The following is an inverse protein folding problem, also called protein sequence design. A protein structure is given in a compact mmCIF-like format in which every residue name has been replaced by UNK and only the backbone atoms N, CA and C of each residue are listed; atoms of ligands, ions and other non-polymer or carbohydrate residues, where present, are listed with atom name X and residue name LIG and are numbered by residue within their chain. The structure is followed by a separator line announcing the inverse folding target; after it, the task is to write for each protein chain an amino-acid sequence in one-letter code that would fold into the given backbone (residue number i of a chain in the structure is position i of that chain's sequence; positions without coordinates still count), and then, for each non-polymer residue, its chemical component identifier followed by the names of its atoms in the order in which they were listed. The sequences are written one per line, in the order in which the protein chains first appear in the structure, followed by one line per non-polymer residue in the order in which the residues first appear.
data_IF_715746573625
#
_entry.id   IF_715746573625
#
_cell.length_a   1.000
_cell.length_b   1.000
_cell.length_c   1.000
_cell.angle_alpha   90.00
_cell.angle_beta   90.00
_cell.angle_gamma   90.00
#
_symmetry.space_group_name_H-M   'P 1'
#
loop_
_entity.id
_entity.type
_entity.pdbx_description
1 polymer ?
#
# COMPACT_ATOMS: atom_id res chain seq x y z
N UNK A 1 -4.57 -4.68 -6.67
CA UNK A 1 -3.74 -3.80 -6.10
C UNK A 1 -2.23 -4.85 -5.78
N UNK A 2 -2.83 -5.87 -5.01
CA UNK A 2 -1.45 -6.64 -4.22
C UNK A 2 -0.43 -6.65 -5.32
N UNK A 3 -0.69 -7.66 -6.82
CA UNK A 3 0.15 -7.26 -7.39
C UNK A 3 0.87 -6.27 -8.22
N UNK A 4 0.35 -4.69 -8.59
CA UNK A 4 1.31 -3.79 -8.96
C UNK A 4 1.66 -3.55 -7.88
N UNK A 5 1.48 -3.32 -6.32
CA UNK A 5 2.32 -3.57 -5.21
C UNK A 5 3.61 -4.17 -5.36
N UNK A 6 3.41 -5.79 -5.43
CA UNK A 6 4.58 -6.32 -5.54
C UNK A 6 5.34 -6.45 -6.80
N UNK A 7 5.00 -5.87 -7.61
CA UNK A 7 6.12 -5.50 -8.81
C UNK A 7 6.93 -4.30 -8.04
N UNK A 8 5.80 -3.32 -7.63
CA UNK A 8 6.55 -1.69 -7.55
C UNK A 8 7.65 -2.45 -6.22
N UNK A 9 6.95 -3.33 -5.67
CA UNK A 9 8.48 -4.05 -4.36
C UNK A 9 9.46 -4.20 -4.74
N UNK A 10 9.15 -5.35 -5.93
CA UNK A 10 10.11 -5.83 -6.58
C UNK A 10 11.34 -4.95 -7.06
N UNK A 11 10.69 -4.06 -7.89
CA UNK A 11 11.29 -2.69 -8.43
C UNK A 11 12.36 -1.99 -7.54
N UNK A 12 11.56 -1.49 -6.32
CA UNK A 12 12.23 -0.96 -5.52
C UNK A 12 13.43 -1.66 -4.51
N UNK A 13 12.95 -2.82 -4.64
CA UNK A 13 14.30 -3.94 -4.16
C UNK A 13 15.33 -3.92 -5.04
N UNK A 14 14.95 -3.92 -6.04
CA UNK A 14 16.49 -3.94 -7.06
C UNK A 14 17.17 -2.64 -7.10
N UNK A 15 16.56 -1.61 -7.43
CA UNK A 15 16.78 -0.24 -7.29
C UNK A 15 17.87 0.06 -5.66
N UNK A 16 17.33 -0.28 -4.67
CA UNK A 16 17.98 -0.60 -3.51
C UNK A 16 19.23 -1.39 -3.17
N UNK A 17 18.95 -2.75 -4.28
CA UNK A 17 20.90 -3.17 -4.18
C UNK A 17 21.50 -2.82 -5.21
N UNK A 18 21.00 -2.16 -6.14
CA UNK A 18 21.57 -2.11 -7.00
C UNK A 18 22.52 -0.18 -7.11
N UNK A 19 21.68 0.16 -6.03
CA UNK A 19 22.01 1.79 -5.26
C UNK A 19 21.97 1.97 -4.26
N UNK A 20 22.72 1.06 -3.23
CA UNK A 20 22.38 1.49 -2.01
C UNK A 20 22.81 2.80 -1.42
N UNK A 21 23.06 3.70 -1.58
CA UNK A 21 22.72 4.71 -1.31
C UNK A 21 21.74 5.85 -1.11
N UNK A 22 21.14 5.26 -1.69
CA UNK A 22 19.21 5.63 -2.02
C UNK A 22 18.71 4.91 -0.88
N UNK A 23 19.34 3.77 0.18
CA UNK A 23 19.11 3.06 1.17
C UNK A 23 17.56 3.82 2.10
N UNK A 24 17.67 4.90 2.28
CA UNK A 24 17.07 5.70 3.08
C UNK A 24 15.70 5.96 2.30
N UNK A 25 15.37 6.35 1.15
CA UNK A 25 14.69 6.53 0.31
C UNK A 25 13.97 5.26 0.09
N UNK A 26 14.50 4.41 -0.25
CA UNK A 26 13.74 2.97 -1.05
C UNK A 26 13.45 2.04 -0.26
N UNK A 27 14.29 2.34 1.08
CA UNK A 27 13.56 1.42 2.42
C UNK A 27 12.52 1.64 3.17
N UNK A 28 11.97 2.68 2.99
CA UNK A 28 10.77 3.61 3.21
C UNK A 28 9.78 3.07 2.56
N UNK A 29 9.80 3.31 1.43
CA UNK A 29 9.50 2.55 -0.23
C UNK A 29 8.71 1.41 0.00
N UNK A 30 9.58 0.61 0.47
CA UNK A 30 9.89 -0.74 0.25
C UNK A 30 8.95 -1.41 1.78
N UNK A 31 8.98 -0.69 2.97
CA UNK A 31 8.24 -1.13 3.37
C UNK A 31 6.53 -0.64 3.66
N UNK A 32 6.25 0.74 2.83
CA UNK A 32 5.08 1.02 2.13
C UNK A 32 4.46 -0.18 1.46
N UNK A 33 5.05 -0.48 0.43
CA UNK A 33 4.89 -1.17 -0.71
C UNK A 33 4.49 -3.07 -0.34
N UNK A 34 5.73 -3.36 1.02
CA UNK A 34 5.11 -4.43 1.85
C UNK A 34 3.98 -4.48 2.43
N UNK A 35 3.55 -3.63 3.00
CA UNK A 35 2.70 -3.19 3.89
C UNK A 35 1.11 -3.12 3.30
N UNK A 36 1.32 -2.29 1.98
CA UNK A 36 -0.05 -2.37 1.15
C UNK A 36 -0.24 -3.79 0.49
N UNK A 37 0.79 -4.43 0.29
CA UNK A 37 0.60 -6.03 -0.27
C UNK A 37 0.07 -6.94 0.73
N UNK A 38 0.31 -6.80 2.29
CA UNK A 38 -0.27 -7.65 2.99
C UNK A 38 -1.40 -6.94 3.80
N UNK A 39 -2.05 -5.51 3.59
CA UNK A 39 -2.88 -4.67 4.00
C UNK A 39 -4.22 -5.16 3.03
N UNK A 40 -3.87 -5.54 1.53
CA UNK A 40 -4.95 -5.68 0.39
C UNK A 40 -4.87 -7.34 0.33
N UNK A 41 -4.04 -8.00 1.30
CA UNK A 41 -4.15 -9.52 1.21
C UNK A 41 -5.03 -10.14 2.22
N UNK A 42 -4.92 -9.67 3.04
CA UNK A 42 -5.67 -10.14 4.30
C UNK A 42 -5.93 -8.71 4.68
N UNK A 43 -7.51 -7.96 4.03
CA UNK A 43 -8.14 -6.63 4.56
C UNK A 43 -8.70 -7.23 5.75
N UNK A 44 -8.60 -7.44 6.89
CA UNK A 44 -9.22 -7.86 8.42
C UNK A 44 -9.90 -6.84 8.84
N UNK A 45 -9.84 -6.00 8.55
CA UNK A 45 -10.92 -5.48 9.42
C UNK A 45 -10.55 -3.22 8.92
N UNK A 46 -11.98 -2.88 9.39
CA UNK A 46 -12.08 -1.40 8.73
C UNK A 46 -10.95 -0.20 9.37
N UNK A 47 -10.43 -1.07 10.86
CA UNK A 47 -9.15 -0.06 11.14
C UNK A 47 -7.95 0.18 9.97
N UNK A 48 -8.03 -1.46 9.79
CA UNK A 48 -6.69 -1.43 8.73
C UNK A 48 -6.49 -0.95 7.41
N UNK A 49 -8.23 -0.63 6.87
CA UNK A 49 -8.10 0.08 5.95
C UNK A 49 -7.95 1.11 6.27
N UNK A 50 -8.06 2.38 6.99
CA UNK A 50 -8.12 3.32 7.21
C UNK A 50 -6.75 3.76 7.45
N UNK A 51 -5.90 2.68 8.34
CA UNK A 51 -4.33 2.98 8.90
C UNK A 51 -3.46 2.78 7.07
N UNK A 52 -3.75 2.25 6.74
CA UNK A 52 -3.09 2.09 5.34
C UNK A 52 -3.66 2.89 4.59
N UNK A 53 -4.63 3.58 4.67
CA UNK A 53 -5.18 4.95 4.06
C UNK A 53 -4.31 6.23 3.79
N UNK A 54 -4.03 6.12 5.36
CA UNK A 54 -3.32 7.37 6.10
C UNK A 54 -1.83 7.23 5.77
N UNK A 55 -1.50 5.67 5.73
CA UNK A 55 0.06 5.90 5.57
C UNK A 55 -0.02 5.73 4.04
N UNK A 56 -0.71 5.71 3.11
CA UNK A 56 -0.17 5.99 1.66
C UNK A 56 -0.44 7.62 1.65
N UNK A 57 -1.33 8.20 1.94
CA UNK A 57 -1.18 9.61 1.85
C UNK A 57 0.20 9.87 2.76
N UNK A 58 1.05 9.56 3.76
CA UNK A 58 1.99 9.89 4.27
C UNK A 58 2.99 9.80 3.65
N UNK A 59 2.87 8.43 2.56
CA UNK A 59 3.95 8.61 1.23
C UNK A 59 3.71 9.21 0.01
N UNK A 60 2.64 9.89 -0.05
CA UNK A 60 2.06 11.10 -1.00
C UNK A 60 3.40 12.33 -0.75
N UNK A 61 2.93 12.24 0.57
CA UNK A 61 3.82 13.64 0.84
C UNK A 61 4.97 13.53 1.32
N UNK A 62 5.95 12.42 1.57
CA UNK A 62 7.29 12.15 1.55
C UNK A 62 7.76 12.23 0.12
N UNK A 63 7.22 11.55 -0.65
CA UNK A 63 7.77 12.04 -2.40
C UNK A 63 7.33 13.07 -2.91
N UNK A 64 6.22 14.11 -2.68
CA UNK A 64 5.99 15.33 -2.35
C UNK A 64 7.27 16.19 -2.28
N UNK A 65 7.74 15.95 -0.54
CA UNK A 65 8.36 16.70 0.23
C UNK A 65 10.34 16.57 -0.11
N UNK A 66 10.21 15.79 -0.82
CA UNK A 66 11.60 14.85 -1.37
C UNK A 66 11.93 15.81 -3.24
N UNK A 67 10.39 15.16 -3.66
CA UNK A 67 10.52 16.08 -5.04
C UNK A 67 10.56 17.83 -4.77
N UNK A 68 10.16 18.19 -3.91
CA UNK A 68 9.84 19.64 -4.08
C UNK A 68 11.85 20.66 -3.35
N UNK A 69 12.03 19.43 -2.41
CA UNK A 69 13.11 19.91 -2.13
C UNK A 69 14.83 19.57 -2.14
N UNK A 70 14.34 18.65 -3.17
CA UNK A 70 15.54 18.68 -4.04
C UNK A 70 16.25 17.32 -3.50
N UNK A 71 15.75 16.58 -3.04
CA UNK A 71 17.04 15.71 -1.78
C UNK A 71 16.49 14.09 -2.11
N UNK A 72 15.32 13.65 -3.16
CA UNK A 72 15.34 12.66 -3.43
C UNK A 72 16.29 12.37 -4.84
N UNK A 73 16.68 11.09 -4.51
CA UNK A 73 17.50 10.78 -5.46
C UNK A 73 16.38 9.71 -6.68
N UNK A 74 15.57 9.82 -6.73
CA UNK A 74 14.82 9.16 -7.43
C UNK A 74 14.38 10.13 -8.63
N UNK A 75 14.81 9.45 -9.79
CA UNK A 75 14.00 10.36 -11.27
C UNK A 75 12.34 10.62 -11.02
N UNK A 76 12.25 12.08 -11.57
CA UNK A 76 10.77 12.33 -12.02
C UNK A 76 10.11 11.61 -12.29
N UNK A 77 9.93 10.68 -13.31
CA UNK A 77 9.27 9.43 -13.56
C UNK A 77 8.91 8.49 -12.22
N UNK A 78 9.85 8.44 -11.87
CA UNK A 78 9.57 7.45 -10.40
C UNK A 78 9.08 8.06 -9.44
N UNK A 79 9.34 8.91 -8.88
CA UNK A 79 8.64 10.32 -7.98
C UNK A 79 6.66 10.19 -8.73
N UNK A 80 6.72 10.23 -9.68
CA UNK A 80 5.04 10.31 -10.53
C UNK A 80 4.87 8.89 -9.75
N UNK A 81 5.21 8.08 -10.47
CA UNK A 81 4.52 6.61 -10.86
C UNK A 81 4.17 5.81 -8.75
N UNK A 82 5.24 6.52 -8.21
CA UNK A 82 4.99 5.96 -6.64
C UNK A 82 3.63 7.40 -6.20
N UNK A 83 3.54 8.51 -6.48
CA UNK A 83 2.23 8.94 -5.70
C UNK A 83 1.41 8.37 -6.56
N UNK A 84 1.31 7.60 -7.30
CA UNK A 84 -0.11 7.87 -8.54
C UNK A 84 -0.41 5.93 -7.68
N UNK A 85 0.64 5.67 -7.53
CA UNK A 85 0.45 4.20 -6.69
C UNK A 85 -0.11 4.39 -5.69
N UNK A 86 0.79 5.02 -4.40
CA UNK A 86 0.25 5.77 -3.01
C UNK A 86 -1.00 6.19 -3.06
N UNK A 87 -1.15 7.00 -4.36
CA UNK A 87 -3.27 7.54 -4.14
C UNK A 87 -4.25 6.44 -4.82
N UNK A 88 -3.53 5.80 -5.73
CA UNK A 88 -4.70 4.70 -5.98
C UNK A 88 -4.75 3.87 -4.85
N UNK A 89 -3.54 3.37 -4.05
CA UNK A 89 -4.08 2.69 -3.03
C UNK A 89 -4.92 3.22 -1.89
N UNK A 90 -4.63 4.24 -1.39
CA UNK A 90 -5.26 5.29 -0.38
C UNK A 90 -6.71 5.25 -0.80
N UNK A 91 -6.99 5.49 -2.37
CA UNK A 91 -8.41 5.60 -3.15
C UNK A 91 -8.93 4.02 -2.68
N UNK A 92 -8.17 3.26 -2.74
CA UNK A 92 -8.61 1.72 -3.00
C UNK A 92 -8.86 1.55 -1.42
N UNK A 93 -8.17 1.59 -0.69
CA UNK A 93 -8.51 2.02 1.03
C UNK A 93 -9.40 2.16 1.57
N UNK A 94 -10.44 3.59 1.07
CA UNK A 94 -11.14 4.32 1.43
C UNK A 94 -12.49 3.74 0.40
N UNK A 95 -12.46 3.12 -0.81
CA UNK A 95 -13.69 3.48 -1.88
C UNK A 95 -13.99 1.54 -1.81
N UNK A 96 -13.19 0.67 -2.05
CA UNK A 96 -13.14 -0.69 -1.62
C UNK A 96 -13.79 -1.02 -0.31
N UNK A 97 -15.24 -1.11 0.15
CA UNK A 97 -15.73 -1.61 1.50
C UNK A 97 -15.24 -3.13 1.20
N UNK A 98 -15.40 -2.98 2.56
CA UNK A 98 -14.71 -4.27 3.28
C UNK A 98 -16.30 -5.42 3.14
N UNK A 99 -16.16 -5.99 2.30
CA UNK A 99 -17.41 -7.35 2.44
C UNK A 99 -16.71 -8.29 3.53
N UNK A 100 -17.24 -8.08 4.66
CA UNK A 100 -17.20 -9.49 5.74
C UNK A 100 -17.44 -11.11 4.45
N UNK A 101 -15.66 -11.20 4.90
CA UNK A 101 -16.73 -12.89 4.32
C UNK A 101 -17.51 -13.04 5.59
N UNK A 102 -18.91 -13.40 4.63
CA UNK A 102 -19.90 -14.22 5.47
C UNK A 102 -19.55 -15.69 5.65
N UNK A 103 -18.64 -15.97 6.85
CA UNK A 103 -18.26 -17.23 7.52
C UNK A 103 -19.65 -17.89 6.99
N UNK A 104 -19.46 -19.20 6.08
CA UNK A 104 -20.43 -19.64 6.05
C UNK A 104 -20.42 -20.95 7.36
N UNK A 105 -21.23 -20.43 8.08
CA UNK A 105 -21.93 -21.55 8.98
C UNK A 105 -23.16 -21.77 8.75
N UNK A 106 -23.22 -22.24 8.08
CA UNK A 106 -25.01 -23.06 7.28
C UNK A 106 -25.71 -22.79 8.27
N UNK A 107 -26.85 -22.65 7.74
CA UNK A 107 -28.77 -22.51 8.58
C UNK A 107 -28.69 -24.12 9.13
N UNK A 108 -28.59 -24.03 10.34
CA UNK A 108 -29.85 -25.30 10.70
C UNK A 108 -30.91 -24.55 11.33
N UNK A 109 -31.93 -25.00 10.88
CA UNK A 109 -33.54 -24.42 11.76
C UNK A 109 -34.00 -25.52 12.34
N UNK A 110 -34.42 -25.50 13.78
CA UNK A 110 -34.72 -26.60 14.46
C UNK A 110 -36.25 -25.66 14.84
N UNK A 111 -37.09 -26.27 14.50
CA UNK A 111 -38.48 -25.56 15.02
C UNK A 111 -38.24 -25.34 16.06
N UNK A 112 -39.46 -24.46 16.57
CA UNK A 112 -40.73 -24.54 17.61
C UNK A 112 -40.81 -25.28 18.49
N UNK A 113 -41.15 -25.71 19.26
CA UNK A 113 -42.28 -26.00 20.32
C UNK A 113 -41.78 -26.03 21.29
#
# INVERSE_FOLDING_TARGET
MQVANGLALTMAAYNLFSNPETVWENGFEIAMLALNVVTFSSNDNALSSIGNAALNFTSLGTVYAGATSGCTSNSLPVNLGNALLHMTNAVTSICYKYEPNEENTSQTPAKTM
#
